data_IF_969545638562
#
_entry.id   IF_969545638562
#
_cell.length_a   1.000
_cell.length_b   1.000
_cell.length_c   1.000
_cell.angle_alpha   90.00
_cell.angle_beta   90.00
_cell.angle_gamma   90.00
#
_symmetry.space_group_name_H-M   'P 1'
#
loop_
_entity.id
_entity.type
_entity.pdbx_description
1 polymer ?
#
# COMPACT_ATOMS: atom_id res chain seq x y z
N UNK A 1 -8.38 39.08 -36.51
CA UNK A 1 -7.23 37.89 -36.01
C UNK A 1 -6.75 37.81 -34.46
N UNK A 2 -7.40 38.99 -34.00
CA UNK A 2 -7.49 39.20 -32.31
C UNK A 2 -7.81 38.35 -31.43
N UNK A 3 -9.06 37.68 -31.81
CA UNK A 3 -10.02 36.97 -31.18
C UNK A 3 -9.54 35.22 -31.01
N UNK A 4 -8.51 35.04 -31.87
CA UNK A 4 -8.28 33.60 -32.20
C UNK A 4 -7.67 32.77 -31.47
N UNK A 5 -6.53 33.72 -30.55
CA UNK A 5 -5.19 33.54 -29.65
C UNK A 5 -6.44 33.09 -27.94
N UNK A 6 -7.14 33.80 -28.02
CA UNK A 6 -7.78 33.96 -26.30
C UNK A 6 -8.92 32.63 -26.61
N UNK A 7 -9.43 32.51 -27.72
CA UNK A 7 -10.07 31.18 -27.97
C UNK A 7 -9.54 30.03 -27.83
N UNK A 8 -7.77 29.98 -28.59
CA UNK A 8 -7.33 28.46 -28.34
C UNK A 8 -7.13 28.40 -26.74
N UNK A 9 -6.13 29.44 -25.92
CA UNK A 9 -6.03 28.81 -24.73
C UNK A 9 -7.53 28.62 -23.74
N UNK A 10 -8.60 29.06 -23.97
CA UNK A 10 -9.82 28.67 -23.38
C UNK A 10 -10.01 27.29 -23.11
N UNK A 11 -9.37 26.90 -25.01
CA UNK A 11 -10.07 25.24 -25.06
C UNK A 11 -9.22 24.38 -24.50
N UNK A 12 -7.81 24.56 -24.52
CA UNK A 12 -6.77 24.03 -23.71
C UNK A 12 -6.30 24.15 -22.69
N UNK A 13 -7.25 25.05 -21.62
CA UNK A 13 -7.42 25.25 -19.96
C UNK A 13 -8.19 24.12 -20.22
N UNK A 14 -9.62 24.04 -20.31
CA UNK A 14 -10.47 23.31 -20.44
C UNK A 14 -10.29 21.47 -20.40
N UNK A 15 -9.09 21.51 -21.30
CA UNK A 15 -8.83 20.12 -22.02
C UNK A 15 -8.61 19.92 -20.53
N UNK A 16 -6.95 20.29 -20.18
CA UNK A 16 -6.36 20.38 -18.76
C UNK A 16 -7.03 19.72 -17.94
N UNK A 17 -8.34 20.65 -17.57
CA UNK A 17 -8.97 20.92 -15.94
C UNK A 17 -9.63 19.44 -16.24
N UNK A 18 -9.96 19.13 -17.47
CA UNK A 18 -10.76 17.41 -17.46
C UNK A 18 -9.95 16.22 -17.47
N UNK A 19 -8.61 16.69 -17.92
CA UNK A 19 -7.69 15.36 -17.73
C UNK A 19 -7.41 15.32 -16.32
N UNK A 20 -7.44 16.70 -15.41
CA UNK A 20 -7.10 16.79 -13.95
C UNK A 20 -8.33 15.97 -13.24
N UNK A 21 -9.26 16.62 -13.21
CA UNK A 21 -10.65 16.13 -13.08
C UNK A 21 -10.61 13.93 -13.20
N UNK A 22 -10.65 14.00 -14.13
CA UNK A 22 -10.62 12.53 -15.08
C UNK A 22 -9.62 11.62 -13.80
N UNK A 23 -8.68 12.10 -13.96
CA UNK A 23 -7.35 11.35 -12.94
C UNK A 23 -7.75 11.43 -11.83
N UNK A 24 -8.90 12.48 -11.28
CA UNK A 24 -9.04 12.46 -9.37
C UNK A 24 -10.08 11.57 -9.67
N UNK A 25 -11.18 11.75 -10.46
CA UNK A 25 -12.17 11.24 -9.89
C UNK A 25 -11.59 9.07 -10.38
N UNK A 26 -10.81 9.10 -11.59
CA UNK A 26 -9.92 7.71 -11.23
C UNK A 26 -9.81 6.96 -10.35
N UNK A 27 -8.39 7.51 -9.20
CA UNK A 27 -7.85 8.02 -8.44
C UNK A 27 -9.38 7.56 -7.24
N UNK A 28 -10.09 7.67 -6.76
CA UNK A 28 -11.57 8.18 -6.05
C UNK A 28 -12.06 6.79 -6.50
N UNK A 29 -12.44 6.13 -7.67
CA UNK A 29 -12.70 5.12 -7.88
C UNK A 29 -12.11 3.76 -7.51
N UNK A 30 -10.22 4.20 -7.69
CA UNK A 30 -9.36 2.52 -7.35
C UNK A 30 -9.73 2.78 -6.16
N UNK A 31 -9.31 3.93 -5.28
CA UNK A 31 -9.41 3.47 -4.01
C UNK A 31 -10.94 3.06 -2.93
N UNK A 32 -11.64 3.31 -4.04
CA UNK A 32 -13.27 2.59 -3.20
C UNK A 32 -13.04 0.66 -3.34
N UNK A 33 -13.14 0.82 -4.55
CA UNK A 33 -13.27 -0.70 -5.07
C UNK A 33 -12.10 -1.52 -4.63
N UNK A 34 -10.69 -0.81 -4.27
CA UNK A 34 -9.54 -1.24 -3.60
C UNK A 34 -9.78 -1.55 -2.05
N UNK A 35 -10.72 -0.81 -1.32
CA UNK A 35 -11.20 -1.01 -0.11
C UNK A 35 -11.86 -1.57 -0.08
N UNK A 36 -13.61 -1.82 -1.18
CA UNK A 36 -14.21 -2.87 -0.43
C UNK A 36 -13.82 -4.41 -1.28
N UNK A 37 -12.65 -4.51 -2.09
CA UNK A 37 -12.25 -6.01 -2.42
C UNK A 37 -10.94 -6.20 -1.10
N UNK A 38 -10.55 -5.39 -0.10
CA UNK A 38 -9.94 -5.73 0.98
C UNK A 38 -10.81 -6.18 1.78
N UNK A 39 -12.25 -5.09 2.01
CA UNK A 39 -13.19 -5.87 3.11
C UNK A 39 -13.52 -7.23 2.83
N UNK A 40 -13.91 -7.56 1.69
CA UNK A 40 -14.34 -8.70 0.95
C UNK A 40 -13.50 -9.83 1.38
N UNK A 41 -12.36 -9.81 0.79
CA UNK A 41 -10.85 -10.45 1.27
C UNK A 41 -10.97 -10.93 3.21
N UNK A 42 -11.09 -9.84 3.61
CA UNK A 42 -11.03 -10.23 4.96
C UNK A 42 -12.48 -10.92 5.60
N UNK A 43 -13.37 -11.09 5.17
CA UNK A 43 -14.61 -11.50 5.70
C UNK A 43 -14.87 -12.94 5.13
N UNK A 44 -13.95 -13.24 3.87
CA UNK A 44 -13.97 -14.58 3.51
C UNK A 44 -13.45 -15.62 4.22
N UNK A 45 -11.97 -15.02 4.34
CA UNK A 45 -11.23 -16.05 5.34
C UNK A 45 -11.27 -16.08 6.77
N UNK A 46 -12.21 -15.06 6.97
CA UNK A 46 -12.55 -15.93 9.01
C UNK A 46 -13.94 -16.31 8.52
N UNK A 47 -14.77 -16.73 7.64
CA UNK A 47 -15.28 -17.95 6.84
C UNK A 47 -15.31 -19.00 6.75
N UNK A 48 -14.00 -19.13 6.46
CA UNK A 48 -13.06 -20.75 5.79
C UNK A 48 -11.95 -20.84 6.38
N UNK A 49 -12.03 -21.14 7.60
CA UNK A 49 -10.67 -21.41 8.12
C UNK A 49 -9.72 -22.64 7.76
N UNK A 50 -10.41 -23.56 6.59
CA UNK A 50 -9.25 -24.23 6.05
C UNK A 50 -8.69 -23.71 4.79
N UNK A 51 -8.56 -22.73 4.65
CA UNK A 51 -7.85 -21.77 3.77
C UNK A 51 -6.49 -21.56 4.62
N UNK A 52 -6.53 -22.14 6.23
CA UNK A 52 -5.35 -21.75 6.70
C UNK A 52 -4.34 -22.17 6.34
N UNK A 53 -4.68 -23.64 5.84
CA UNK A 53 -3.66 -24.69 5.00
C UNK A 53 -2.54 -23.96 3.67
N UNK A 54 -3.34 -23.12 3.15
CA UNK A 54 -2.45 -22.38 1.91
C UNK A 54 -1.42 -21.70 2.42
N UNK A 55 -1.06 -21.63 3.67
CA UNK A 55 -0.51 -20.28 3.92
C UNK A 55 0.84 -21.23 5.10
N UNK A 56 1.24 -22.16 3.93
CA UNK A 56 2.14 -23.42 4.70
C UNK A 56 3.72 -22.41 5.15
N UNK A 57 3.68 -21.07 5.08
CA UNK A 57 5.09 -20.66 5.46
C UNK A 57 4.60 -20.07 7.21
N UNK A 58 3.56 -19.70 7.12
CA UNK A 58 2.86 -19.33 8.25
C UNK A 58 2.41 -21.00 9.43
N UNK A 59 2.84 -22.13 8.84
CA UNK A 59 2.49 -23.49 10.07
C UNK A 59 3.46 -23.08 11.21
N UNK A 60 4.28 -22.82 11.14
CA UNK A 60 5.42 -23.22 12.39
C UNK A 60 4.96 -21.86 14.21
N UNK A 61 3.84 -20.80 13.20
CA UNK A 61 3.42 -19.63 14.11
C UNK A 61 2.27 -20.49 15.10
N UNK A 62 2.28 -20.02 16.26
CA UNK A 62 0.64 -19.80 17.11
C UNK A 62 -0.05 -20.02 16.51
N UNK A 63 -1.74 -19.88 16.40
CA UNK A 63 -2.90 -19.31 16.02
C UNK A 63 -3.13 -18.02 15.88
N UNK A 64 -2.94 -17.61 17.52
CA UNK A 64 -3.11 -15.98 16.97
C UNK A 64 -1.88 -15.15 16.26
N UNK A 65 -0.66 -15.89 16.56
CA UNK A 65 0.46 -14.76 15.86
C UNK A 65 0.35 -15.22 14.45
N UNK A 66 0.09 -16.20 13.88
CA UNK A 66 -0.59 -16.32 12.58
C UNK A 66 -1.93 -15.17 12.17
N UNK A 67 -3.05 -15.31 12.65
CA UNK A 67 -3.53 -14.23 12.32
C UNK A 67 -3.30 -13.04 12.27
N UNK A 68 -2.88 -12.54 13.33
CA UNK A 68 -1.65 -11.04 13.22
C UNK A 68 -0.65 -11.36 12.14
N UNK A 69 0.06 -11.68 11.33
CA UNK A 69 0.79 -12.30 10.24
C UNK A 69 0.11 -12.17 8.96
N UNK A 70 -0.82 -12.62 9.50
CA UNK A 70 -1.86 -12.43 8.18
C UNK A 70 -2.32 -11.15 7.55
N UNK A 71 -3.10 -10.54 9.23
CA UNK A 71 -3.33 -8.94 8.95
C UNK A 71 -2.98 -7.74 8.82
N UNK A 72 -1.32 -8.12 8.79
CA UNK A 72 -0.05 -7.31 8.96
C UNK A 72 0.40 -7.35 7.07
N UNK A 73 0.43 -8.92 6.67
CA UNK A 73 0.76 -9.25 5.02
C UNK A 73 -0.41 -8.43 4.16
N UNK A 74 -1.96 -8.44 4.67
CA UNK A 74 -3.02 -7.87 3.90
C UNK A 74 -2.79 -6.29 4.32
N UNK A 75 -2.49 -5.57 4.89
CA UNK A 75 -2.44 -4.38 5.03
C UNK A 75 -1.04 -4.03 3.86
N UNK A 76 -0.14 -4.79 4.28
CA UNK A 76 1.22 -4.43 2.95
C UNK A 76 1.02 -4.28 1.76
N UNK A 77 0.27 -5.50 1.32
CA UNK A 77 -0.42 -5.84 -0.06
C UNK A 77 -1.44 -4.73 -0.70
N UNK A 78 -2.28 -4.04 0.66
CA UNK A 78 -3.57 -3.20 0.01
C UNK A 78 -2.53 -2.11 -0.01
N UNK A 79 -1.91 -1.68 0.73
CA UNK A 79 -0.80 -0.74 0.50
C UNK A 79 -0.06 -0.42 -0.70
N UNK A 80 0.70 -1.58 -0.84
CA UNK A 80 1.11 -1.83 -2.20
C UNK A 80 0.51 -1.58 -3.35
N UNK A 81 -0.56 -1.60 -3.52
CA UNK A 81 -1.86 -1.77 -4.49
C UNK A 81 -2.24 0.05 -4.57
N UNK A 82 -2.47 0.29 -3.17
CA UNK A 82 -2.77 1.85 -3.02
C UNK A 82 -1.45 2.94 -3.34
N UNK A 83 -0.39 2.66 -3.20
CA UNK A 83 0.91 3.06 -3.85
C UNK A 83 1.00 3.35 -5.19
N UNK A 84 1.17 1.94 -5.62
CA UNK A 84 1.29 1.47 -7.36
C UNK A 84 0.31 2.00 -8.12
N UNK A 85 -1.04 2.53 -7.82
CA UNK A 85 -2.15 3.16 -8.64
C UNK A 85 -2.33 4.32 -8.10
N UNK A 86 -1.25 5.03 -7.45
CA UNK A 86 -0.92 6.71 -7.02
C UNK A 86 -2.62 6.89 -6.13
N UNK A 87 -3.19 6.38 -5.06
CA UNK A 87 -4.23 6.39 -4.69
C UNK A 87 -3.86 6.89 -3.57
N UNK A 88 -2.27 6.15 -2.79
CA UNK A 88 -1.83 6.83 -1.73
C UNK A 88 -0.67 7.79 -2.35
N UNK A 89 -0.32 8.83 -1.87
CA UNK A 89 0.73 9.56 -2.35
C UNK A 89 2.03 8.86 -1.57
N UNK A 90 3.25 9.39 -2.34
CA UNK A 90 4.64 8.48 -1.58
C UNK A 90 4.81 9.00 -0.52
N UNK A 91 4.98 10.45 0.01
CA UNK A 91 4.61 11.50 1.30
C UNK A 91 3.73 11.19 2.51
N UNK A 92 2.52 10.73 1.83
CA UNK A 92 1.79 10.06 3.07
C UNK A 92 2.09 8.70 3.18
N UNK A 93 2.31 7.86 2.13
CA UNK A 93 2.85 6.44 2.51
C UNK A 93 4.11 5.92 3.55
N UNK A 94 4.67 7.49 3.62
CA UNK A 94 6.05 7.29 4.37
C UNK A 94 5.65 7.34 5.65
N UNK A 95 4.02 8.03 5.62
CA UNK A 95 3.74 8.27 7.09
C UNK A 95 3.07 6.97 7.84
N UNK A 96 2.80 6.37 6.51
CA UNK A 96 1.80 5.17 7.22
C UNK A 96 3.27 4.19 7.71
N UNK A 97 4.01 3.97 6.74
CA UNK A 97 5.62 3.26 6.86
C UNK A 97 6.09 3.59 8.56
N UNK A 98 6.41 5.08 8.60
CA UNK A 98 6.52 5.38 9.88
C UNK A 98 5.83 4.83 11.34
N UNK A 99 4.28 4.92 11.41
CA UNK A 99 3.31 4.44 12.25
C UNK A 99 2.87 3.25 12.15
N UNK A 100 3.20 2.15 11.23
CA UNK A 100 3.28 1.31 10.68
C UNK A 100 4.44 0.28 12.16
N UNK A 101 5.81 1.00 11.76
CA UNK A 101 6.86 0.36 12.71
C UNK A 101 6.77 1.28 13.94
N UNK A 102 5.59 1.58 14.59
CA UNK A 102 5.77 2.17 16.18
C UNK A 102 5.25 0.74 16.70
N UNK A 103 4.40 -0.11 16.21
CA UNK A 103 4.42 -1.34 17.00
C UNK A 103 5.42 -2.45 16.74
N UNK A 104 6.11 -2.98 17.69
CA UNK A 104 6.77 -4.34 17.63
C UNK A 104 6.27 -5.08 17.11
N UNK A 105 5.29 -5.81 17.71
CA UNK A 105 4.60 -6.89 16.37
C UNK A 105 4.26 -6.61 14.88
N UNK A 106 3.95 -5.40 14.67
CA UNK A 106 4.17 -5.00 13.04
C UNK A 106 5.32 -5.28 12.84
N UNK A 107 6.39 -4.60 13.21
CA UNK A 107 8.09 -5.21 12.89
C UNK A 107 8.28 -6.18 12.73
N UNK A 108 8.29 -7.11 13.62
CA UNK A 108 8.59 -8.69 13.72
C UNK A 108 8.06 -8.77 12.33
N UNK A 109 6.44 -8.79 12.22
CA UNK A 109 6.00 -8.82 10.77
C UNK A 109 6.47 -8.52 9.66
N UNK A 110 7.21 -7.20 9.53
CA UNK A 110 7.77 -7.22 8.09
C UNK A 110 8.93 -7.83 8.03
N UNK A 111 9.70 -7.80 9.39
CA UNK A 111 11.45 -8.86 9.36
C UNK A 111 10.65 -9.79 8.87
N UNK A 112 9.52 -10.62 9.14
CA UNK A 112 9.38 -11.82 8.44
C UNK A 112 9.04 -11.64 7.36
N UNK A 113 8.26 -10.60 6.42
CA UNK A 113 7.53 -10.61 5.12
C UNK A 113 8.64 -10.04 4.14
N UNK A 114 9.35 -9.08 4.62
CA UNK A 114 10.35 -8.41 3.54
C UNK A 114 10.86 -8.65 2.30
N UNK A 115 11.33 -10.30 2.77
CA UNK A 115 12.24 -11.25 2.36
C UNK A 115 11.04 -11.46 1.29
N UNK A 116 9.86 -12.16 1.70
CA UNK A 116 8.99 -12.80 0.64
C UNK A 116 8.46 -11.53 -0.60
N UNK A 117 8.51 -10.30 0.38
CA UNK A 117 7.73 -8.90 -0.75
C UNK A 117 8.74 -8.93 -1.40
N UNK A 118 10.01 -8.52 -1.13
CA UNK A 118 11.18 -8.88 -2.02
C UNK A 118 11.25 -9.76 -3.23
N UNK A 119 11.55 -10.67 -3.16
CA UNK A 119 10.91 -11.76 -4.26
C UNK A 119 9.30 -11.78 -5.10
N UNK A 120 8.41 -10.77 -4.72
CA UNK A 120 7.44 -11.00 -5.41
C UNK A 120 7.36 -9.20 -5.89
N UNK A 121 8.23 -8.51 -5.66
CA UNK A 121 8.59 -7.32 -6.83
C UNK A 121 8.56 -7.52 -8.32
N UNK A 122 8.01 -6.49 -8.75
CA UNK A 122 7.13 -6.60 -10.48
C UNK A 122 8.09 -5.39 -10.98
N UNK A 123 7.80 -3.98 -10.57
CA UNK A 123 8.83 -3.40 -10.75
C UNK A 123 9.15 -2.45 -10.27
N UNK A 124 9.54 -1.11 -10.73
CA UNK A 124 9.99 0.55 -9.74
C UNK A 124 9.20 0.49 -9.02
N UNK A 125 7.45 0.99 -9.09
CA UNK A 125 6.58 1.28 -8.08
C UNK A 125 6.89 0.15 -6.72
N UNK A 126 6.54 -1.25 -6.99
CA UNK A 126 7.00 -2.13 -5.96
C UNK A 126 8.26 -1.89 -5.15
N UNK A 127 9.32 -1.92 -6.04
CA UNK A 127 10.67 -1.43 -5.82
C UNK A 127 10.58 -0.15 -4.63
N UNK A 128 10.06 0.84 -5.04
CA UNK A 128 9.90 2.34 -4.33
C UNK A 128 8.93 1.66 -3.08
N UNK A 129 7.69 1.05 -3.31
CA UNK A 129 7.07 0.50 -1.61
C UNK A 129 7.79 -0.25 -0.86
N UNK A 130 8.71 -1.39 -1.25
CA UNK A 130 9.34 -1.91 -0.24
C UNK A 130 10.46 -0.68 0.63
N UNK A 131 11.34 0.16 -0.13
CA UNK A 131 12.09 1.10 0.30
C UNK A 131 11.63 1.78 1.27
N UNK A 132 10.24 2.58 1.29
CA UNK A 132 9.38 3.19 2.18
C UNK A 132 9.60 2.35 3.24
N UNK A 133 8.95 1.23 3.68
CA UNK A 133 8.87 0.39 4.66
C UNK A 133 10.59 0.25 5.06
N UNK A 134 11.15 0.06 4.53
CA UNK A 134 12.45 -0.51 4.90
C UNK A 134 13.30 1.17 5.41
N UNK A 135 13.05 2.23 5.41
CA UNK A 135 13.58 3.35 5.64
C UNK A 135 12.93 3.61 6.92
N UNK A 136 11.73 3.19 7.36
CA UNK A 136 11.34 3.33 8.25
C UNK A 136 11.31 2.19 9.01
N UNK A 137 11.94 1.14 8.60
CA UNK A 137 12.09 -0.30 10.30
C UNK A 137 13.99 0.42 10.54
N UNK A 138 14.70 0.72 9.35
CA UNK A 138 15.75 1.31 9.41
C UNK A 138 16.13 2.24 10.41
N UNK A 139 15.02 3.34 10.63
CA UNK A 139 14.97 4.89 11.23
C UNK A 139 14.32 4.39 12.78
N UNK A 140 13.25 3.19 12.60
CA UNK A 140 13.45 2.43 13.72
C UNK A 140 14.75 2.69 14.91
N UNK A 141 15.28 1.08 13.97
CA UNK A 141 16.52 0.40 14.54
C UNK A 141 17.66 1.51 14.56
N UNK A 142 18.00 3.02 14.24
CA UNK A 142 18.63 3.74 14.67
C UNK A 142 18.69 4.13 15.73
N UNK A 143 17.29 4.19 15.82
CA UNK A 143 16.70 5.15 17.56
C UNK A 143 16.60 4.56 18.41
N UNK A 144 16.82 2.98 18.45
CA UNK A 144 17.12 2.21 19.51
C UNK A 144 18.33 2.02 19.92
N UNK A 145 19.52 2.08 19.33
CA UNK A 145 20.77 1.86 19.37
C UNK A 145 21.43 3.65 20.21
N UNK A 146 21.26 4.55 20.25
CA UNK A 146 20.75 5.97 20.91
C UNK A 146 20.21 5.70 22.05
N UNK A 147 19.23 5.13 22.75
CA UNK A 147 18.81 4.87 23.97
C UNK A 147 19.45 3.66 24.61
#
# INVERSE_FOLDING_TARGET
>A
MRFLVPALFVVSAVGVVHIALGVRQHRERCRLVTGEMHARLMADEEQHPALAALWASLAGFAAEERAYQLHCRRWLLLWSLQHRTRAVASGAMRRVAADFMRHPENRAAWEYARHALLGEVRDGADRRFVRLFDDAYDDWCAAREVL
#
